data_IF_588292217124
#
_entry.id   IF_588292217124
#
_cell.length_a   1.000
_cell.length_b   1.000
_cell.length_c   1.000
_cell.angle_alpha   90.00
_cell.angle_beta   90.00
_cell.angle_gamma   90.00
#
_symmetry.space_group_name_H-M   'P 1'
#
loop_
_entity.id
_entity.type
_entity.pdbx_description
1 polymer ?
#
# COMPACT_ATOMS: atom_id res chain seq x y z
N UNK A 1 36.91 22.84 -44.94
CA UNK A 1 36.40 22.34 -44.25
C UNK A 1 35.82 20.79 -44.55
N UNK A 2 36.57 20.55 -45.91
CA UNK A 2 36.34 18.41 -46.03
C UNK A 2 37.41 17.75 -45.57
N UNK A 3 39.23 18.51 -45.40
CA UNK A 3 39.47 17.38 -44.63
C UNK A 3 39.25 17.41 -43.34
N UNK A 4 38.14 17.78 -42.37
CA UNK A 4 37.92 17.88 -41.45
C UNK A 4 36.68 16.72 -41.40
N UNK A 5 36.12 16.58 -42.28
CA UNK A 5 34.67 15.48 -42.92
C UNK A 5 35.35 13.74 -43.06
N UNK A 6 36.56 13.87 -43.36
CA UNK A 6 37.77 12.89 -43.67
C UNK A 6 38.31 11.99 -42.39
N UNK A 7 38.27 12.83 -41.73
CA UNK A 7 39.14 12.49 -40.25
C UNK A 7 37.78 12.23 -39.47
N UNK A 8 36.96 12.77 -39.25
CA UNK A 8 35.55 12.15 -38.50
C UNK A 8 34.93 11.08 -39.01
N UNK A 9 35.25 11.11 -40.51
CA UNK A 9 34.05 9.09 -41.31
C UNK A 9 35.23 8.37 -40.45
N UNK A 10 36.72 7.97 -40.35
CA UNK A 10 37.31 7.53 -40.34
C UNK A 10 37.42 7.04 -38.75
N UNK A 11 37.48 8.29 -37.83
CA UNK A 11 37.02 7.78 -36.36
C UNK A 11 35.82 7.19 -36.04
N UNK A 12 35.21 7.42 -37.12
CA UNK A 12 34.03 6.72 -36.69
C UNK A 12 33.78 5.27 -37.33
N UNK A 13 34.43 5.08 -38.43
CA UNK A 13 34.72 3.60 -38.48
C UNK A 13 35.75 3.15 -37.69
N UNK A 14 36.54 3.48 -37.30
CA UNK A 14 37.88 2.67 -36.27
C UNK A 14 37.33 2.35 -35.13
N UNK A 15 35.76 3.61 -34.60
CA UNK A 15 35.29 3.21 -33.63
C UNK A 15 34.17 2.11 -33.56
N UNK A 16 33.42 2.03 -34.77
CA UNK A 16 32.91 1.10 -34.90
C UNK A 16 33.47 -0.13 -35.10
N UNK A 17 35.27 -0.53 -35.20
CA UNK A 17 35.37 -1.65 -35.21
C UNK A 17 35.98 -1.93 -34.36
N UNK A 18 35.99 -1.23 -33.35
CA UNK A 18 36.26 -1.27 -31.72
C UNK A 18 35.22 -2.81 -31.55
N UNK A 19 35.99 -4.12 -30.66
CA UNK A 19 34.91 -5.22 -30.36
C UNK A 19 34.74 -4.49 -28.63
N UNK A 20 35.24 -3.74 -28.13
CA UNK A 20 34.98 -2.82 -26.46
C UNK A 20 33.85 -2.39 -26.70
N UNK A 21 33.88 -1.39 -28.32
CA UNK A 21 32.85 -0.63 -28.22
C UNK A 21 31.53 -1.35 -28.55
N UNK A 22 31.40 -2.39 -29.36
CA UNK A 22 30.08 -3.30 -29.60
C UNK A 22 29.88 -4.09 -28.24
N UNK A 23 30.55 -4.13 -27.48
CA UNK A 23 30.52 -5.03 -25.87
C UNK A 23 29.83 -4.13 -25.29
N UNK A 24 30.14 -2.75 -24.60
CA UNK A 24 30.14 -2.02 -24.23
C UNK A 24 28.01 -1.18 -24.80
N UNK A 25 28.07 -1.26 -26.11
CA UNK A 25 26.46 -0.95 -26.48
C UNK A 25 26.00 -2.31 -26.64
N UNK A 26 26.57 -3.27 -26.60
CA UNK A 26 25.04 -4.54 -26.13
C UNK A 26 24.71 -4.80 -24.44
N UNK A 27 26.09 -4.80 -24.03
CA UNK A 27 25.53 -4.62 -22.54
C UNK A 27 24.50 -3.30 -22.14
N UNK A 28 24.64 -2.25 -22.42
CA UNK A 28 24.07 -0.86 -22.49
C UNK A 28 22.61 -0.99 -22.96
N UNK A 29 22.55 -1.61 -24.08
CA UNK A 29 21.17 -2.15 -24.62
C UNK A 29 20.53 -3.47 -24.11
N UNK A 30 20.93 -4.05 -23.90
CA UNK A 30 20.62 -5.41 -23.01
C UNK A 30 20.12 -4.64 -21.56
N UNK A 31 20.84 -3.86 -21.17
CA UNK A 31 20.64 -3.27 -19.67
C UNK A 31 19.34 -2.11 -19.90
N UNK A 32 19.36 -1.29 -21.12
CA UNK A 32 18.04 -0.81 -20.94
C UNK A 32 16.57 -1.40 -21.52
N UNK A 33 17.00 -2.80 -21.95
CA UNK A 33 15.74 -3.49 -22.73
C UNK A 33 15.08 -3.98 -20.85
N UNK A 34 15.89 -4.05 -20.02
CA UNK A 34 15.38 -5.09 -18.82
C UNK A 34 15.00 -3.95 -18.58
N UNK A 35 15.43 -2.61 -18.19
CA UNK A 35 14.35 -1.45 -17.64
C UNK A 35 13.32 -1.08 -18.49
N UNK A 36 13.58 -0.72 -19.64
CA UNK A 36 12.37 -0.45 -20.27
C UNK A 36 10.73 -0.98 -20.32
N UNK A 37 10.75 -1.85 -19.57
CA UNK A 37 9.26 -2.40 -19.62
C UNK A 37 8.89 -2.29 -17.80
N UNK A 38 9.73 -1.01 -17.14
CA UNK A 38 9.20 -0.63 -16.16
C UNK A 38 8.20 0.37 -16.03
N UNK A 39 7.32 0.71 -15.32
CA UNK A 39 6.19 1.59 -14.98
C UNK A 39 5.61 1.77 -13.74
N UNK A 40 4.41 2.28 -13.97
CA UNK A 40 3.48 2.84 -12.90
C UNK A 40 2.19 2.83 -13.82
N UNK A 41 1.54 2.23 -12.73
CA UNK A 41 0.03 2.51 -13.20
C UNK A 41 -0.53 3.15 -11.63
N UNK A 42 -1.61 4.19 -12.38
CA UNK A 42 -2.27 5.01 -11.26
C UNK A 42 -3.84 4.26 -10.68
N UNK A 43 -3.71 3.46 -9.68
CA UNK A 43 -5.15 3.59 -9.17
C UNK A 43 -6.10 3.97 -8.11
N UNK A 44 -7.09 3.95 -7.78
CA UNK A 44 -7.67 4.55 -6.71
C UNK A 44 -7.45 3.69 -5.83
N UNK A 45 -6.98 4.60 -5.00
CA UNK A 45 -6.85 3.77 -3.37
C UNK A 45 -8.13 3.28 -2.70
N UNK A 46 -8.78 1.98 -3.03
CA UNK A 46 -9.93 1.36 -2.64
C UNK A 46 -9.68 0.47 -2.00
N UNK A 47 -8.75 0.11 -1.62
CA UNK A 47 -8.67 -1.00 -0.42
C UNK A 47 -7.57 -0.86 0.93
N UNK A 48 -7.63 -1.54 2.09
CA UNK A 48 -7.01 -1.16 2.94
C UNK A 48 -5.92 -2.02 3.03
N UNK A 49 -4.50 -2.21 2.83
CA UNK A 49 -3.51 -2.52 2.84
C UNK A 49 -3.15 -2.88 4.28
N UNK A 50 -2.73 -3.87 4.55
CA UNK A 50 -1.63 -4.30 5.97
C UNK A 50 -1.43 -3.42 6.82
N UNK A 51 -0.25 -2.32 6.02
CA UNK A 51 0.21 -1.40 6.90
C UNK A 51 -0.53 -0.35 6.44
N UNK A 52 -1.46 0.14 6.29
CA UNK A 52 -2.35 1.32 6.50
C UNK A 52 -2.86 1.45 7.63
N UNK A 53 -3.18 0.31 8.58
CA UNK A 53 -3.39 0.32 10.28
C UNK A 53 -2.20 -0.07 11.24
N UNK A 54 -2.52 1.11 11.54
CA UNK A 54 -1.33 1.29 12.29
C UNK A 54 -1.05 0.12 13.99
N UNK A 55 -1.97 -0.17 14.37
CA UNK A 55 -2.46 -1.48 15.50
C UNK A 55 -3.71 -2.11 14.88
N UNK A 56 -3.69 -2.99 14.31
CA UNK A 56 -4.31 -4.22 14.17
C UNK A 56 -5.66 -4.79 15.90
N UNK A 57 -4.13 -5.17 16.35
CA UNK A 57 -4.95 -5.05 18.15
C UNK A 57 -5.76 -4.64 18.37
N UNK A 58 -5.39 -3.25 18.72
CA UNK A 58 -6.32 -2.36 19.37
C UNK A 58 -7.14 -2.13 18.15
N UNK A 59 -7.24 -1.85 17.13
CA UNK A 59 -8.29 -1.95 16.06
C UNK A 59 -9.30 -2.85 16.81
N UNK A 60 -8.87 -4.71 16.53
CA UNK A 60 -10.02 -5.60 16.74
C UNK A 60 -10.63 -5.29 18.42
N UNK A 61 -9.90 -4.59 18.84
CA UNK A 61 -10.65 -4.38 20.54
C UNK A 61 -11.41 -3.13 20.07
N UNK A 62 -11.25 -1.95 19.90
CA UNK A 62 -11.40 -0.84 19.79
C UNK A 62 -13.00 -0.88 19.20
N UNK A 63 -13.38 -1.90 17.94
CA UNK A 63 -14.13 -2.87 17.21
C UNK A 63 -15.04 -3.28 18.02
N UNK A 64 -14.40 -4.00 18.90
CA UNK A 64 -15.24 -4.93 19.84
C UNK A 64 -16.19 -4.29 21.06
N UNK A 65 -15.33 -3.36 21.55
CA UNK A 65 -16.18 -2.11 22.88
C UNK A 65 -16.52 -1.44 22.42
N UNK A 66 -16.28 -0.68 20.60
CA UNK A 66 -17.93 0.17 20.48
C UNK A 66 -19.21 -0.55 20.23
N UNK A 67 -18.84 -2.02 19.41
CA UNK A 67 -20.14 -2.67 19.65
C UNK A 67 -21.06 -3.20 20.93
N UNK A 68 -20.11 -3.19 22.09
CA UNK A 68 -20.96 -3.23 23.09
C UNK A 68 -21.46 -2.29 23.95
N UNK A 69 -21.78 -0.96 23.05
CA UNK A 69 -21.95 0.66 23.64
C UNK A 69 -23.36 0.63 22.50
N UNK A 70 -24.76 0.63 23.35
CA UNK A 70 -25.78 0.70 23.08
C UNK A 70 -26.33 1.92 22.28
N UNK A 71 -25.28 2.86 21.79
CA UNK A 71 -25.27 3.86 21.12
C UNK A 71 -24.66 3.52 19.40
N UNK A 72 -25.99 3.90 18.74
CA UNK A 72 -25.17 3.54 16.83
C UNK A 72 -23.99 4.72 17.17
N UNK A 73 -23.14 3.24 16.36
CA UNK A 73 -21.65 4.42 16.00
C UNK A 73 -21.18 3.57 14.53
N UNK A 74 -20.09 3.83 14.63
CA UNK A 74 -19.43 3.31 13.31
C UNK A 74 -18.88 1.86 13.74
N UNK A 75 -18.50 1.68 14.70
CA UNK A 75 -17.57 0.53 15.18
C UNK A 75 -18.82 -0.58 15.60
N UNK A 76 -19.79 -0.63 15.82
CA UNK A 76 -21.15 -1.22 15.85
C UNK A 76 -21.75 -1.61 14.75
N UNK A 77 -21.66 -0.91 14.23
CA UNK A 77 -22.41 -1.48 12.67
C UNK A 77 -21.89 -1.87 12.17
N UNK A 78 -20.30 -1.59 12.16
CA UNK A 78 -19.31 -2.57 11.05
C UNK A 78 -18.87 -3.35 11.79
N UNK A 79 -18.99 -4.00 13.09
CA UNK A 79 -19.19 -5.50 14.09
C UNK A 79 -20.08 -5.70 13.82
N UNK A 80 -21.78 -5.40 13.50
CA UNK A 80 -22.86 -6.34 13.20
C UNK A 80 -22.11 -6.75 11.57
N UNK A 81 -21.94 -6.25 10.58
CA UNK A 81 -21.49 -6.30 9.13
C UNK A 81 -20.58 -7.75 9.06
N UNK A 82 -19.76 -7.51 10.66
CA UNK A 82 -19.07 -8.83 9.94
C UNK A 82 -19.44 -10.38 10.43
N UNK A 83 -19.10 -11.45 9.46
CA UNK A 83 -19.12 -12.43 9.14
C UNK A 83 -18.83 -13.12 10.89
N UNK A 84 -20.13 -14.16 11.48
CA UNK A 84 -19.76 -14.54 12.44
C UNK A 84 -18.07 -15.78 12.94
N UNK A 85 -17.64 -15.97 11.52
CA UNK A 85 -16.32 -16.60 12.06
C UNK A 85 -15.16 -15.51 12.12
N UNK A 86 -15.57 -14.18 12.39
CA UNK A 86 -15.07 -13.72 12.16
C UNK A 86 -14.99 -13.09 13.67
N UNK A 87 -15.99 -12.57 14.07
CA UNK A 87 -16.16 -12.38 15.06
C UNK A 87 -16.19 -13.10 16.18
N UNK A 88 -16.23 -14.54 15.98
CA UNK A 88 -15.50 -15.31 16.96
C UNK A 88 -14.40 -15.46 16.99
N UNK A 89 -13.16 -15.36 16.34
CA UNK A 89 -12.14 -14.91 15.77
C UNK A 89 -11.66 -14.10 16.79
N UNK A 90 -12.05 -12.80 16.88
CA UNK A 90 -11.80 -11.36 16.94
C UNK A 90 -12.19 -12.32 18.78
N UNK A 91 -13.17 -12.31 18.88
CA UNK A 91 -13.59 -12.41 20.55
C UNK A 91 -12.50 -14.00 21.22
N UNK A 92 -12.06 -14.30 20.29
CA UNK A 92 -10.89 -15.61 20.78
C UNK A 92 -9.92 -15.09 21.62
N UNK A 93 -9.27 -14.53 20.35
CA UNK A 93 -8.25 -13.90 20.34
C UNK A 93 -8.21 -12.51 21.44
N UNK A 94 -9.19 -11.46 22.06
CA UNK A 94 -9.61 -11.06 22.68
C UNK A 94 -9.76 -11.41 24.29
N UNK A 95 -9.98 -12.53 24.26
CA UNK A 95 -10.48 -13.72 25.77
C UNK A 95 -9.03 -14.13 26.50
N UNK A 96 -8.22 -14.39 24.67
CA UNK A 96 -6.87 -15.10 25.71
C UNK A 96 -5.90 -13.92 25.65
N UNK A 97 -6.11 -12.65 25.56
CA UNK A 97 -5.07 -11.28 25.30
C UNK A 97 -5.30 -10.69 26.41
N UNK A 98 -6.54 -10.90 26.96
CA UNK A 98 -6.25 -10.81 28.42
C UNK A 98 -6.41 -11.82 30.31
N UNK A 99 -6.26 -13.22 29.52
CA UNK A 99 -6.29 -13.96 30.11
C UNK A 99 -4.26 -13.86 30.81
N UNK A 100 -4.56 -13.76 32.09
CA UNK A 100 -2.98 -13.61 32.79
C UNK A 100 -2.43 -15.15 32.82
N UNK A 101 -3.00 -16.07 32.63
CA UNK A 101 -2.49 -17.51 32.42
C UNK A 101 -2.02 -17.69 31.06
N UNK A 102 -2.73 -16.75 29.83
CA UNK A 102 -2.67 -17.27 28.48
C UNK A 102 -0.70 -17.48 27.93
N UNK A 103 -0.57 -18.35 26.94
CA UNK A 103 0.49 -18.83 26.44
C UNK A 103 0.80 -17.73 25.64
N UNK A 104 1.74 -17.24 25.52
CA UNK A 104 2.41 -15.56 24.13
C UNK A 104 2.31 -16.20 23.35
N UNK A 105 2.63 -17.82 22.77
CA UNK A 105 2.74 -18.06 21.05
C UNK A 105 1.13 -18.08 21.26
N UNK A 106 -0.09 -18.65 21.76
CA UNK A 106 -1.02 -19.00 21.49
C UNK A 106 -1.92 -17.74 21.05
N UNK A 107 -1.45 -16.83 21.85
CA UNK A 107 -2.18 -15.06 21.59
C UNK A 107 -1.45 -14.53 20.55
N UNK A 108 -0.04 -14.84 20.22
CA UNK A 108 0.32 -14.16 19.09
C UNK A 108 -0.05 -14.98 17.61
N UNK A 109 -0.42 -16.13 17.91
CA UNK A 109 -0.77 -16.37 16.88
C UNK A 109 -2.71 -16.19 16.55
N UNK A 110 -2.95 -16.39 17.67
CA UNK A 110 -4.26 -16.40 17.31
C UNK A 110 -4.72 -14.41 17.07
N UNK A 111 -3.74 -13.46 17.29
CA UNK A 111 -3.82 -12.61 17.11
C UNK A 111 -3.65 -12.09 15.08
N UNK A 112 -2.50 -13.08 14.92
CA UNK A 112 -2.40 -13.02 13.66
C UNK A 112 -3.31 -13.77 12.92
N UNK A 113 -4.00 -14.98 13.01
CA UNK A 113 -5.04 -15.57 12.24
C UNK A 113 -6.26 -14.46 12.44
N UNK A 114 -6.42 -13.90 13.59
CA UNK A 114 -7.86 -12.87 13.44
C UNK A 114 -7.43 -11.70 12.85
N UNK A 115 -5.97 -11.23 12.47
CA UNK A 115 -5.97 -9.77 11.75
C UNK A 115 -6.64 -10.17 10.52
N UNK A 116 -5.70 -11.15 10.02
CA UNK A 116 -5.37 -11.66 8.30
C UNK A 116 -7.11 -11.89 7.74
N UNK A 117 -7.85 -12.68 8.98
CA UNK A 117 -9.11 -12.88 8.84
C UNK A 117 -10.00 -11.86 8.50
N UNK A 118 -10.09 -10.44 9.38
CA UNK A 118 -10.40 -9.39 9.48
C UNK A 118 -10.05 -8.57 8.09
N UNK A 119 -8.78 -8.52 7.84
CA UNK A 119 -8.06 -7.94 6.41
C UNK A 119 -8.71 -8.03 5.80
N UNK A 120 -9.12 -9.47 5.38
CA UNK A 120 -9.51 -10.23 4.31
C UNK A 120 -11.28 -10.02 4.24
N UNK A 121 -11.41 -9.90 4.91
CA UNK A 121 -13.06 -9.75 5.23
C UNK A 121 -13.57 -8.35 5.26
N UNK A 122 -12.49 -7.36 5.51
CA UNK A 122 -12.46 -6.08 5.13
C UNK A 122 -12.74 -5.76 4.22
N UNK A 123 -11.48 -5.95 3.26
CA UNK A 123 -11.32 -6.06 1.76
C UNK A 123 -12.15 -6.43 1.04
N UNK A 124 -12.72 -7.79 0.94
CA UNK A 124 -13.05 -8.39 -0.03
C UNK A 124 -14.40 -8.72 -0.05
N UNK A 125 -15.18 -8.41 1.20
CA UNK A 125 -16.83 -8.90 1.62
C UNK A 125 -17.24 -7.22 2.25
N UNK A 126 -16.29 -6.29 2.79
CA UNK A 126 -17.27 -5.59 3.73
C UNK A 126 -17.27 -3.66 2.36
N UNK A 127 -16.06 -3.58 2.23
CA UNK A 127 -15.42 -2.57 1.68
C UNK A 127 -16.57 -2.42 0.41
N UNK A 128 -16.83 -3.37 -0.63
CA UNK A 128 -18.00 -3.60 -1.63
C UNK A 128 -18.76 -3.28 -1.61
N UNK A 129 -19.97 -3.30 -0.09
CA UNK A 129 -20.91 -3.39 -0.02
C UNK A 129 -21.60 -1.90 0.19
N UNK A 130 -22.83 -1.52 -0.20
CA UNK A 130 -23.58 -0.62 -0.13
C UNK A 130 -24.00 -0.09 1.44
N UNK A 131 -23.97 -1.20 2.25
CA UNK A 131 -24.76 -0.88 3.42
C UNK A 131 -23.75 -0.48 4.61
N UNK A 132 -22.64 -1.21 4.61
CA UNK A 132 -21.32 -0.56 4.91
C UNK A 132 -21.69 0.88 5.69
N UNK A 133 -22.17 2.00 4.88
CA UNK A 133 -22.57 2.87 5.51
C UNK A 133 -24.58 3.13 6.09
N UNK A 134 -23.89 3.95 7.20
CA UNK A 134 -25.49 4.06 8.10
C UNK A 134 -25.57 5.51 8.59
N UNK A 135 -26.36 6.00 7.69
CA UNK A 135 -26.48 7.63 8.38
C UNK A 135 -26.84 7.76 9.50
N UNK A 136 -27.25 7.05 10.57
CA UNK A 136 -27.41 6.98 11.67
C UNK A 136 -26.24 6.39 12.40
N UNK A 137 -25.40 5.87 12.33
CA UNK A 137 -23.97 5.25 12.59
C UNK A 137 -23.07 6.76 12.35
N UNK A 138 -22.99 7.30 10.97
CA UNK A 138 -21.59 8.03 11.08
C UNK A 138 -22.75 9.35 11.11
N UNK A 139 -23.38 9.71 11.80
CA UNK A 139 -23.78 11.47 12.36
C UNK A 139 -22.98 12.38 13.11
N UNK A 140 -21.93 11.94 14.08
CA UNK A 140 -21.72 12.61 14.83
C UNK A 140 -19.78 12.22 14.05
N UNK A 141 -19.58 12.01 12.83
CA UNK A 141 -18.32 11.71 12.65
C UNK A 141 -17.79 12.81 11.36
N UNK A 142 -16.54 13.06 11.59
CA UNK A 142 -16.08 14.08 10.65
C UNK A 142 -15.61 13.32 9.56
N UNK A 143 -16.60 13.23 8.02
CA UNK A 143 -16.16 12.66 6.88
C UNK A 143 -15.13 13.59 5.77
N UNK A 144 -14.41 13.09 5.32
CA UNK A 144 -13.98 13.67 4.51
C UNK A 144 -14.81 14.61 3.24
N UNK A 145 -14.44 15.64 2.50
CA UNK A 145 -15.25 16.13 1.14
C UNK A 145 -15.10 14.90 0.30
N UNK A 146 -14.62 13.77 -0.21
CA UNK A 146 -13.94 13.22 -0.60
C UNK A 146 -15.45 11.89 -0.67
N UNK A 147 -15.48 11.43 0.50
CA UNK A 147 -16.14 10.89 0.74
C UNK A 147 -17.95 11.31 0.77
N UNK A 148 -17.69 12.51 1.49
CA UNK A 148 -19.55 13.75 1.19
C UNK A 148 -19.94 13.19 0.04
N UNK A 149 -19.08 13.94 -1.22
CA UNK A 149 -18.92 13.93 -2.52
C UNK A 149 -19.94 12.34 -3.23
N UNK A 150 -18.78 11.19 -2.64
CA UNK A 150 -19.60 9.91 -3.19
C UNK A 150 -20.79 9.41 -2.12
N UNK A 151 -21.15 10.05 -1.03
CA UNK A 151 -22.08 9.61 -0.77
C UNK A 151 -23.22 10.02 -0.88
N UNK A 152 -23.24 11.34 -1.79
CA UNK A 152 -24.04 12.49 -2.61
C UNK A 152 -24.56 11.84 -3.34
N UNK A 153 -23.95 10.81 -4.15
CA UNK A 153 -23.82 10.04 -5.06
C UNK A 153 -24.92 8.84 -5.02
N UNK A 154 -25.51 8.47 -6.20
CA UNK A 154 -26.50 6.86 -5.91
C UNK A 154 -25.92 5.69 -6.03
N UNK A 155 -26.27 4.76 -5.03
CA UNK A 155 -25.63 3.31 -5.02
C UNK A 155 -25.76 2.72 -7.11
N UNK A 156 -26.85 3.29 -7.84
CA UNK A 156 -26.70 2.79 -9.15
C UNK A 156 -26.30 3.84 -9.90
N UNK A 157 -25.46 4.99 -9.06
CA UNK A 157 -24.55 5.40 -10.25
C UNK A 157 -23.34 5.36 -9.85
N UNK A 158 -22.99 4.70 -8.60
CA UNK A 158 -21.30 4.39 -8.07
C UNK A 158 -21.03 3.06 -8.97
N UNK A 159 -19.44 3.24 -9.43
CA UNK A 159 -18.53 2.10 -9.79
C UNK A 159 -18.49 1.52 -8.20
N UNK A 160 -18.41 0.42 -9.03
CA UNK A 160 -17.85 -0.81 -7.36
C UNK A 160 -16.35 -0.23 -6.73
N UNK A 161 -15.55 0.32 -7.93
CA UNK A 161 -14.32 1.34 -6.90
C UNK A 161 -14.83 2.21 -6.01
N UNK A 162 -16.01 3.05 -6.56
CA UNK A 162 -16.26 4.38 -5.88
C UNK A 162 -17.00 3.74 -4.85
N UNK A 163 -17.73 2.69 -4.87
CA UNK A 163 -18.72 2.50 -3.71
C UNK A 163 -17.02 1.67 -2.04
N UNK A 164 -16.44 0.89 -3.11
CA UNK A 164 -14.93 0.80 -2.07
C UNK A 164 -14.43 1.92 -1.89
N UNK A 165 -13.89 2.89 -2.09
CA UNK A 165 -13.62 4.21 -2.00
C UNK A 165 -13.88 4.77 -1.02
N UNK A 166 -15.44 5.02 -1.41
CA UNK A 166 -16.20 5.89 -0.18
C UNK A 166 -15.91 5.06 1.10
N UNK A 167 -16.18 3.46 1.10
CA UNK A 167 -16.60 2.57 2.51
C UNK A 167 -14.95 2.96 3.31
N UNK A 168 -13.92 2.87 2.26
CA UNK A 168 -12.65 3.34 2.78
C UNK A 168 -11.94 4.61 3.41
N UNK A 169 -12.94 5.41 2.96
CA UNK A 169 -12.90 7.29 3.75
C UNK A 169 -13.78 6.92 4.65
N UNK A 170 -15.11 6.07 4.70
CA UNK A 170 -15.80 6.37 5.93
C UNK A 170 -14.89 5.29 6.70
N UNK A 171 -14.28 4.45 6.86
CA UNK A 171 -13.38 3.39 7.37
C UNK A 171 -12.27 4.61 8.49
N UNK A 172 -11.22 5.04 7.49
CA UNK A 172 -10.71 6.27 7.92
C UNK A 172 -11.47 7.14 9.33
N UNK A 173 -12.65 7.46 8.53
CA UNK A 173 -13.26 8.35 9.61
C UNK A 173 -13.73 8.01 10.88
N UNK A 174 -14.26 6.42 10.87
CA UNK A 174 -14.15 5.88 12.05
C UNK A 174 -13.44 5.89 12.53
N UNK A 175 -12.49 5.40 12.25
CA UNK A 175 -11.29 4.87 13.16
C UNK A 175 -9.52 5.45 12.92
N UNK A 176 -9.60 7.05 12.91
CA UNK A 176 -8.65 7.56 12.93
C UNK A 176 -7.54 7.64 13.18
N UNK A 177 -7.16 7.11 14.75
CA UNK A 177 -5.75 6.92 15.21
C UNK A 177 -5.19 5.63 14.93
N UNK A 178 -6.31 4.75 14.40
CA UNK A 178 -5.78 3.05 14.32
C UNK A 178 -5.54 2.96 12.67
N UNK A 179 -6.41 3.98 11.97
CA UNK A 179 -6.56 3.42 10.54
C UNK A 179 -5.79 5.37 9.67
N UNK A 180 -4.37 4.59 8.76
CA UNK A 180 -4.02 5.89 8.17
C UNK A 180 -4.95 6.56 7.28
N UNK A 181 -4.78 7.90 7.29
CA UNK A 181 -5.20 8.58 5.80
C UNK A 181 -4.74 8.44 4.90
N UNK A 182 -5.89 8.09 3.43
CA UNK A 182 -5.19 7.62 2.31
C UNK A 182 -5.55 8.33 1.27
N UNK A 183 -4.38 8.88 0.20
CA UNK A 183 -4.60 9.64 -1.09
C UNK A 183 -5.42 8.96 -1.91
N UNK A 184 -5.91 9.92 -2.42
CA UNK A 184 -7.18 9.25 -3.84
C UNK A 184 -6.27 8.68 -4.74
N UNK A 185 -4.98 8.73 -4.85
CA UNK A 185 -4.79 8.01 -6.21
C UNK A 185 -3.57 7.46 -5.45
N UNK A 186 -3.22 6.06 -5.91
CA UNK A 186 -1.48 5.33 -5.26
C UNK A 186 -1.31 5.08 -6.87
N UNK A 187 -0.16 5.07 -6.70
CA UNK A 187 0.88 4.54 -7.99
C UNK A 187 1.40 3.06 -7.62
N UNK A 188 1.02 2.36 -8.64
CA UNK A 188 1.80 0.87 -8.47
C UNK A 188 2.64 0.97 -8.95
N UNK A 189 3.82 0.20 -9.58
CA UNK A 189 5.26 0.19 -10.07
C UNK A 189 4.72 -1.30 -10.85
N UNK A 190 4.89 -1.51 -12.04
CA UNK A 190 4.82 -2.41 -12.99
C UNK A 190 5.77 -2.73 -13.61
N UNK A 191 5.98 -3.88 -14.05
CA UNK A 191 6.86 -4.61 -14.58
C UNK A 191 5.97 -5.72 -15.76
N UNK A 192 6.71 -5.06 -17.25
CA UNK A 192 6.13 -5.59 -18.37
C UNK A 192 4.23 -5.75 -18.43
N UNK A 193 3.81 -4.37 -18.02
CA UNK A 193 2.41 -4.15 -17.67
C UNK A 193 1.78 -4.71 -16.76
N UNK A 194 2.69 -5.49 -16.06
CA UNK A 194 1.80 -7.11 -14.51
C UNK A 194 2.43 -5.71 -13.90
N UNK A 195 1.62 -6.02 -12.39
CA UNK A 195 1.99 -5.03 -11.31
C UNK A 195 2.75 -5.75 -10.27
N UNK A 196 3.88 -5.36 -9.88
CA UNK A 196 4.74 -6.11 -9.04
C UNK A 196 4.01 -6.26 -7.61
N UNK A 197 3.86 -7.47 -7.81
CA UNK A 197 3.33 -7.76 -6.33
C UNK A 197 4.19 -7.94 -5.74
N UNK A 198 4.86 -7.53 -4.44
CA UNK A 198 6.07 -7.56 -3.86
C UNK A 198 6.57 -8.24 -4.22
N UNK A 199 7.54 -8.40 -4.74
CA UNK A 199 8.90 -9.46 -5.01
C UNK A 199 9.25 -9.92 -3.56
N UNK A 200 9.16 -11.39 -2.86
CA UNK A 200 9.17 -12.36 -1.90
C UNK A 200 10.58 -11.63 -1.22
N UNK A 201 11.90 -10.79 -1.88
CA UNK A 201 13.10 -10.49 -1.01
C UNK A 201 12.99 -8.80 -1.00
N UNK A 202 13.34 -9.08 0.24
CA UNK A 202 13.93 -7.53 1.54
C UNK A 202 12.09 -6.67 1.91
N UNK A 203 11.46 -7.63 2.48
CA UNK A 203 10.19 -7.15 3.42
C UNK A 203 11.19 -6.36 4.92
N UNK A 204 12.15 -5.58 4.49
CA UNK A 204 12.55 -5.59 5.70
C UNK A 204 13.18 -3.77 6.00
N UNK A 205 13.46 -3.32 4.56
CA UNK A 205 14.26 -1.92 4.19
C UNK A 205 13.75 -0.76 3.66
N UNK A 206 12.23 -0.53 3.21
CA UNK A 206 11.56 0.19 2.75
C UNK A 206 10.39 0.70 3.29
N UNK A 207 10.96 1.30 5.04
CA UNK A 207 9.57 1.95 5.30
C UNK A 207 10.17 3.61 4.68
N UNK A 208 8.80 4.44 4.32
CA UNK A 208 9.38 5.61 3.78
C UNK A 208 10.33 6.83 5.18
N UNK A 209 11.07 6.57 4.95
CA UNK A 209 12.10 7.86 5.60
C UNK A 209 12.09 8.64 4.55
N UNK A 210 11.54 9.89 4.44
CA UNK A 210 11.78 10.86 3.86
C UNK A 210 11.91 10.92 2.44
N UNK A 211 11.41 11.37 1.57
CA UNK A 211 12.00 12.19 0.42
C UNK A 211 13.34 11.46 -0.51
N UNK A 212 12.61 10.72 -1.53
CA UNK A 212 13.49 9.80 -2.62
C UNK A 212 14.92 10.59 -3.11
N UNK A 213 14.44 12.12 -2.65
CA UNK A 213 15.33 13.07 -3.46
C UNK A 213 17.11 12.56 -2.28
N UNK A 214 16.57 13.23 -1.28
CA UNK A 214 18.07 13.11 -0.13
C UNK A 214 19.05 11.63 0.06
N UNK A 215 18.07 11.01 0.09
CA UNK A 215 18.32 9.02 -0.17
C UNK A 215 19.44 9.03 -1.89
N UNK A 216 19.14 9.63 -2.48
CA UNK A 216 20.05 9.27 -3.88
C UNK A 216 21.51 10.40 -3.59
N UNK A 217 21.13 11.57 -3.06
CA UNK A 217 22.12 12.26 -3.04
C UNK A 217 23.77 11.95 -2.05
N UNK A 218 22.86 11.37 -0.76
CA UNK A 218 23.03 10.91 0.18
C UNK A 218 24.11 9.42 -0.20
N UNK A 219 23.45 8.48 -1.19
CA UNK A 219 24.14 7.54 -1.26
C UNK A 219 25.42 7.59 -3.05
N UNK A 220 24.89 9.10 -3.58
CA UNK A 220 25.93 9.15 -4.16
C UNK A 220 27.53 10.11 -3.62
N UNK A 221 27.22 10.45 -2.41
CA UNK A 221 28.14 10.85 -1.74
C UNK A 221 29.22 10.16 -0.96
N UNK A 222 28.30 9.14 -0.54
CA UNK A 222 28.72 8.08 0.00
C UNK A 222 29.81 7.38 -0.56
N UNK A 223 29.56 7.06 -2.03
CA UNK A 223 30.01 6.24 -3.45
C UNK A 223 31.37 7.38 -3.54
N UNK A 224 31.24 8.56 -3.56
CA UNK A 224 32.29 9.17 -4.05
C UNK A 224 33.57 9.30 -3.40
N UNK A 225 32.78 9.93 -2.12
CA UNK A 225 34.00 9.50 -0.57
C UNK A 225 34.78 8.18 -0.21
N UNK A 226 34.22 7.48 -0.26
CA UNK A 226 34.89 5.84 -0.86
C UNK A 226 35.97 5.90 -2.00
N UNK A 227 35.51 6.45 -3.05
CA UNK A 227 36.77 6.01 -4.40
C UNK A 227 37.97 6.71 -4.11
N UNK A 228 37.83 7.99 -3.28
CA UNK A 228 38.82 8.98 -3.39
C UNK A 228 40.10 8.99 -2.23
N UNK A 229 39.72 8.06 -1.21
CA UNK A 229 40.57 7.55 -0.44
C UNK A 229 41.71 6.23 -0.96
N UNK A 230 41.67 5.97 -1.73
CA UNK A 230 42.77 5.29 -2.43
C UNK A 230 43.29 5.32 -3.89
N UNK A 231 43.35 6.09 -3.75
CA UNK A 231 44.67 6.86 -4.99
C UNK A 231 45.25 8.36 -3.84
#
# INVERSE_FOLDING_TARGET
>A
MLPYWAVVKDSFREALASRVLWALLMFTTGMLLCIAPFGYDKQTTDRVPLRDVYDWRELMEVMRLTSAVDVDNPGKHLWNLLSQPTRDAIDAYLKKRFDPQADFGEVFRLAESSRDQLHAELNDKLLPRDDFYSAAAWKDFDVSDEAADLLKKPAAQRSERETRRRNRLLLEAAFPQMIRKSPAIAYRPTYAGQPIESIPLLGGALAPRETTEEAVITWYEGYTGWLLNWV
#
